data_IF_947845742143
#
_entry.id   IF_947845742143
#
_cell.length_a   1.000
_cell.length_b   1.000
_cell.length_c   1.000
_cell.angle_alpha   90.00
_cell.angle_beta   90.00
_cell.angle_gamma   90.00
#
_symmetry.space_group_name_H-M   'P 1'
#
loop_
_entity.id
_entity.type
_entity.pdbx_description
1 polymer ?
#
# COMPACT_ATOMS: atom_id res chain seq x y z
N UNK A 1 28.72 1.34 30.76
CA UNK A 1 27.68 1.46 32.12
C UNK A 1 26.50 1.88 32.23
N UNK A 2 26.89 3.07 32.58
CA UNK A 2 26.43 4.38 33.46
C UNK A 2 25.00 4.40 32.17
N UNK A 3 24.71 4.36 30.98
CA UNK A 3 23.46 4.50 30.33
C UNK A 3 22.42 3.05 30.49
N UNK A 4 22.79 2.18 31.57
CA UNK A 4 21.95 1.20 31.62
C UNK A 4 21.77 1.30 33.29
N UNK A 5 22.43 2.17 33.77
CA UNK A 5 22.78 2.08 35.43
C UNK A 5 21.49 3.31 35.57
N UNK A 6 21.28 3.92 34.41
CA UNK A 6 20.26 5.32 34.36
C UNK A 6 19.04 5.07 33.88
N UNK A 7 19.07 3.70 33.59
CA UNK A 7 17.39 3.15 33.09
C UNK A 7 16.98 2.80 34.03
N UNK A 8 17.58 2.11 35.28
CA UNK A 8 16.59 1.32 36.36
C UNK A 8 16.61 2.34 37.59
N UNK A 9 16.71 3.42 37.28
CA UNK A 9 16.76 4.43 38.21
C UNK A 9 15.16 4.88 38.75
N UNK A 10 14.59 4.77 39.77
CA UNK A 10 13.47 4.80 40.55
C UNK A 10 12.55 6.45 39.49
N UNK A 11 13.46 6.75 39.20
CA UNK A 11 12.95 8.02 38.23
C UNK A 11 11.99 8.04 36.83
N UNK A 12 12.82 6.79 36.31
CA UNK A 12 12.81 6.67 34.80
C UNK A 12 11.60 5.04 34.96
N UNK A 13 10.74 4.45 36.30
CA UNK A 13 10.05 3.45 36.02
C UNK A 13 9.49 3.46 34.95
N UNK A 14 8.68 4.56 34.42
CA UNK A 14 8.03 4.21 32.78
C UNK A 14 8.65 4.06 31.82
N UNK A 15 10.20 4.37 32.13
CA UNK A 15 11.05 4.15 30.71
C UNK A 15 11.38 2.63 30.84
N UNK A 16 11.40 2.29 31.91
CA UNK A 16 11.55 0.32 32.24
C UNK A 16 10.27 -0.54 32.19
N UNK A 17 8.80 -0.31 32.35
CA UNK A 17 8.28 -0.86 31.63
C UNK A 17 7.87 -0.78 30.56
N UNK A 18 8.41 0.25 29.45
CA UNK A 18 8.10 0.68 27.97
C UNK A 18 9.67 -0.47 27.44
N UNK A 19 10.56 -0.55 28.02
CA UNK A 19 11.62 -1.52 27.79
C UNK A 19 11.20 -2.66 27.86
N UNK A 20 10.74 -2.97 29.03
CA UNK A 20 10.32 -4.40 28.99
C UNK A 20 9.17 -4.55 27.72
N UNK A 21 8.20 -3.92 27.77
CA UNK A 21 7.00 -3.81 26.70
C UNK A 21 7.65 -4.21 25.16
N UNK A 22 8.52 -3.55 24.93
CA UNK A 22 9.08 -3.58 23.95
C UNK A 22 10.16 -5.00 23.56
N UNK A 23 10.53 -5.40 24.30
CA UNK A 23 10.92 -6.86 24.50
C UNK A 23 10.19 -7.64 24.05
N UNK A 24 8.81 -7.83 25.20
CA UNK A 24 7.77 -8.61 24.91
C UNK A 24 7.38 -8.53 23.63
N UNK A 25 7.15 -7.26 23.02
CA UNK A 25 6.25 -7.33 21.72
C UNK A 25 7.10 -7.63 20.58
N UNK A 26 8.99 -7.62 20.84
CA UNK A 26 9.47 -8.48 19.62
C UNK A 26 9.67 -9.78 19.44
N UNK A 27 9.64 -10.36 20.75
CA UNK A 27 9.65 -11.46 21.23
C UNK A 27 8.39 -12.39 20.92
N UNK A 28 7.26 -11.67 21.26
CA UNK A 28 6.27 -12.35 21.06
C UNK A 28 5.38 -13.11 19.71
N UNK A 29 6.02 -11.91 18.88
CA UNK A 29 5.71 -12.21 17.23
C UNK A 29 4.06 -11.99 17.07
N UNK A 30 3.46 -11.17 17.77
CA UNK A 30 1.94 -11.07 17.52
C UNK A 30 1.59 -10.39 16.41
N UNK A 31 0.49 -10.56 16.02
CA UNK A 31 -0.05 -10.04 14.63
C UNK A 31 -0.31 -8.79 15.18
N UNK A 32 0.11 -8.03 14.31
CA UNK A 32 -0.77 -6.21 14.93
C UNK A 32 -2.44 -6.34 14.34
N UNK A 33 -3.36 -6.23 15.40
CA UNK A 33 -4.58 -5.93 14.85
C UNK A 33 -4.99 -5.41 13.75
N UNK A 34 -5.94 -5.72 12.80
CA UNK A 34 -5.96 -4.96 11.41
C UNK A 34 -6.84 -3.25 11.22
N UNK A 35 -7.40 -3.29 12.47
CA UNK A 35 -7.68 -1.86 12.83
C UNK A 35 -6.32 -0.51 13.06
N UNK A 36 -5.15 -1.21 13.82
CA UNK A 36 -4.01 -0.54 13.85
C UNK A 36 -3.21 -0.38 12.81
N UNK A 37 -2.80 -1.97 11.81
CA UNK A 37 -2.41 -2.03 10.66
C UNK A 37 -2.51 -1.18 9.75
N UNK A 38 -3.84 -0.88 9.59
CA UNK A 38 -4.59 -0.28 8.18
C UNK A 38 -4.18 1.43 8.65
N UNK A 39 -4.14 2.17 9.83
CA UNK A 39 -3.82 3.00 10.15
C UNK A 39 -2.26 3.36 10.07
N UNK A 40 -1.42 2.26 10.69
CA UNK A 40 -0.20 2.81 9.99
C UNK A 40 0.11 2.38 8.99
N UNK A 41 -0.55 1.44 7.92
CA UNK A 41 0.00 1.06 6.81
C UNK A 41 -0.22 2.14 5.37
N UNK A 42 -0.45 3.51 5.90
CA UNK A 42 -0.63 5.03 4.78
C UNK A 42 0.94 5.10 5.45
N UNK A 43 1.04 6.09 4.36
CA UNK A 43 2.51 6.67 4.13
C UNK A 43 2.41 8.24 5.30
N UNK A 44 1.63 8.40 5.77
CA UNK A 44 1.53 9.78 6.61
C UNK A 44 1.33 8.87 8.33
N UNK A 45 0.57 7.30 8.31
CA UNK A 45 0.96 6.67 9.57
C UNK A 45 2.22 6.10 9.95
N UNK A 46 3.22 5.84 8.47
CA UNK A 46 4.50 4.88 8.82
C UNK A 46 5.06 6.29 9.47
N UNK A 47 5.45 7.93 8.50
CA UNK A 47 6.03 8.81 8.75
C UNK A 47 5.45 9.15 10.37
N UNK A 48 4.55 9.40 10.79
CA UNK A 48 4.06 9.32 12.34
C UNK A 48 4.84 8.89 13.19
N UNK A 49 5.06 6.94 13.19
CA UNK A 49 5.67 6.42 13.70
C UNK A 49 7.27 6.58 13.88
N UNK A 50 7.71 6.97 12.52
CA UNK A 50 8.80 7.46 12.77
C UNK A 50 9.43 8.00 13.72
N UNK A 51 8.67 9.35 13.72
CA UNK A 51 8.48 10.89 14.66
C UNK A 51 8.96 10.55 15.37
N UNK A 52 7.82 9.65 16.27
CA UNK A 52 7.71 9.21 17.74
C UNK A 52 8.83 8.23 17.93
N UNK A 53 9.52 7.10 17.29
CA UNK A 53 10.79 6.77 17.57
C UNK A 53 11.66 8.05 17.66
N UNK A 54 12.25 8.61 17.04
CA UNK A 54 13.10 9.66 16.81
C UNK A 54 12.50 10.84 18.09
N UNK A 55 11.57 10.78 18.60
CA UNK A 55 11.00 12.16 20.05
C UNK A 55 11.68 11.08 20.96
N UNK A 56 11.48 9.72 21.35
CA UNK A 56 11.72 8.80 22.09
C UNK A 56 13.39 8.57 22.28
N UNK A 57 14.26 8.37 21.29
CA UNK A 57 15.29 9.22 21.29
C UNK A 57 16.14 9.96 21.67
N UNK A 58 15.52 11.17 21.42
CA UNK A 58 15.98 12.68 22.10
C UNK A 58 15.31 13.19 23.21
N UNK A 59 14.35 12.28 23.98
CA UNK A 59 13.68 12.37 25.35
C UNK A 59 14.09 11.31 26.42
N UNK A 60 14.39 10.01 25.92
CA UNK A 60 14.57 9.13 26.81
C UNK A 60 15.84 8.57 26.67
N UNK A 61 16.24 7.46 27.54
CA UNK A 61 17.36 6.99 27.64
C UNK A 61 17.85 6.26 26.23
N UNK A 62 19.06 6.54 25.90
CA UNK A 62 19.56 6.43 24.34
C UNK A 62 19.29 5.06 24.01
N UNK A 63 19.41 4.16 24.71
CA UNK A 63 19.21 2.31 25.09
C UNK A 63 17.80 1.98 24.32
N UNK A 64 16.86 2.73 25.37
CA UNK A 64 15.81 2.83 24.60
C UNK A 64 14.96 3.09 23.41
N UNK A 65 15.40 4.12 22.87
CA UNK A 65 15.50 5.16 21.50
C UNK A 65 15.68 4.02 20.65
N UNK A 66 16.84 3.35 20.97
CA UNK A 66 17.62 2.47 19.61
C UNK A 66 16.85 1.34 19.76
N UNK A 67 15.95 0.93 21.01
CA UNK A 67 15.48 -0.20 20.33
C UNK A 67 14.10 -0.08 20.42
N UNK A 68 13.47 1.45 20.22
CA UNK A 68 12.26 2.20 19.93
C UNK A 68 12.29 2.27 18.24
N UNK A 69 13.59 2.49 17.39
CA UNK A 69 13.56 2.10 16.27
C UNK A 69 13.22 0.71 15.58
N UNK A 70 14.14 -0.31 16.30
CA UNK A 70 13.90 -1.72 16.49
C UNK A 70 12.20 -2.22 16.15
N UNK A 71 11.31 -1.42 17.18
CA UNK A 71 10.45 -1.62 17.47
C UNK A 71 9.32 -1.02 16.42
N UNK A 72 9.71 0.37 15.95
CA UNK A 72 9.22 0.82 15.07
C UNK A 72 9.24 0.17 13.40
N UNK A 73 10.60 0.11 13.16
CA UNK A 73 10.68 -0.80 11.56
C UNK A 73 9.92 -2.25 11.96
N UNK A 74 9.92 -3.35 12.98
CA UNK A 74 9.15 -4.15 13.09
C UNK A 74 7.54 -4.12 13.03
N UNK A 75 7.16 -2.79 13.31
CA UNK A 75 6.10 -2.48 13.72
C UNK A 75 5.19 -2.11 12.67
N UNK A 76 5.73 -1.23 12.12
CA UNK A 76 5.65 -1.64 9.93
C UNK A 76 5.28 -2.49 9.31
N UNK A 77 6.53 -2.91 9.57
CA UNK A 77 6.80 -3.92 8.66
C UNK A 77 5.60 -5.69 8.81
N UNK A 78 5.35 -5.50 10.28
CA UNK A 78 4.25 -6.32 10.92
C UNK A 78 2.81 -5.95 9.69
N UNK A 79 2.60 -4.41 10.07
CA UNK A 79 1.40 -3.95 9.59
C UNK A 79 1.50 -4.27 8.18
N UNK A 80 2.25 -4.30 7.44
CA UNK A 80 2.22 -3.93 5.79
C UNK A 80 1.84 -5.29 5.30
N UNK A 81 2.81 -6.71 5.72
CA UNK A 81 2.62 -8.16 5.95
C UNK A 81 0.81 -8.21 6.33
N UNK A 82 0.05 -7.33 7.02
CA UNK A 82 -1.22 -7.60 7.58
C UNK A 82 -2.24 -7.10 6.35
N UNK A 83 -1.86 -5.95 6.08
CA UNK A 83 -2.78 -5.18 5.10
C UNK A 83 -2.66 -6.01 3.38
N UNK A 84 -1.72 -6.62 3.45
CA UNK A 84 -1.08 -7.42 1.98
C UNK A 84 -0.23 -5.99 0.94
N UNK A 85 -0.24 -5.59 1.35
CA UNK A 85 0.51 -3.92 0.91
C UNK A 85 2.02 -4.52 0.75
N UNK A 86 2.91 -5.36 1.30
CA UNK A 86 3.67 -5.87 1.70
C UNK A 86 4.26 -6.61 0.04
N UNK A 87 3.04 -7.52 0.15
CA UNK A 87 2.84 -8.83 -0.76
C UNK A 87 2.60 -7.93 -2.44
N UNK A 88 1.53 -6.63 -2.38
CA UNK A 88 1.19 -5.99 -3.72
C UNK A 88 2.72 -5.22 -4.10
N UNK A 89 3.49 -4.66 -3.60
CA UNK A 89 4.52 -3.78 -3.66
C UNK A 89 6.28 -5.10 -4.17
N UNK A 90 6.04 -5.77 -3.77
CA UNK A 90 6.80 -7.15 -3.78
C UNK A 90 6.63 -7.80 -5.08
N UNK A 91 5.44 -8.06 -5.09
CA UNK A 91 5.15 -9.54 -6.41
C UNK A 91 3.94 -8.84 -7.11
N UNK A 92 3.45 -7.57 -7.13
CA UNK A 92 2.61 -7.22 -8.32
C UNK A 92 3.65 -6.20 -9.78
N UNK A 93 3.53 -7.12 -10.41
CA UNK A 93 4.06 -6.12 -11.46
C UNK A 93 3.64 -4.81 -12.16
N UNK A 94 4.47 -3.61 -12.34
CA UNK A 94 3.42 -2.17 -12.98
C UNK A 94 3.23 -2.38 -13.90
N UNK A 95 1.88 -1.73 -14.40
CA UNK A 95 1.23 -1.77 -15.42
C UNK A 95 1.58 -1.85 -16.31
N UNK A 96 3.20 -0.97 -16.76
CA UNK A 96 3.89 -1.07 -17.85
C UNK A 96 4.66 -2.70 -18.12
N UNK A 97 4.73 -3.18 -17.01
CA UNK A 97 5.57 -4.46 -17.22
C UNK A 97 4.61 -5.60 -17.61
N UNK A 98 3.13 -5.32 -17.47
CA UNK A 98 1.62 -6.48 -17.49
C UNK A 98 1.60 -6.08 -19.11
N UNK A 99 1.44 -4.54 -19.61
CA UNK A 99 0.96 -3.98 -20.79
C UNK A 99 2.05 -4.39 -21.83
N UNK A 100 3.30 -4.51 -21.44
CA UNK A 100 4.29 -5.43 -22.16
C UNK A 100 4.58 -6.53 -22.63
N UNK A 101 3.91 -7.48 -21.17
CA UNK A 101 3.89 -8.58 -21.16
C UNK A 101 2.24 -9.07 -22.22
N UNK A 102 1.05 -8.37 -22.15
CA UNK A 102 0.31 -8.62 -22.65
C UNK A 102 0.28 -8.31 -24.28
N UNK A 103 1.48 -7.38 -24.22
CA UNK A 103 1.77 -7.17 -25.85
C UNK A 103 2.08 -8.13 -26.70
N UNK A 104 3.52 -8.57 -26.04
CA UNK A 104 4.11 -9.68 -26.20
C UNK A 104 3.53 -10.91 -26.54
N UNK A 105 2.65 -11.32 -26.20
CA UNK A 105 1.68 -12.38 -26.03
C UNK A 105 0.12 -11.98 -27.20
N UNK A 106 -0.04 -10.73 -27.40
CA UNK A 106 -0.87 -10.61 -28.33
C UNK A 106 -0.55 -10.20 -29.69
N UNK A 107 0.61 -10.59 -29.97
CA UNK A 107 1.41 -10.18 -31.76
C UNK A 107 0.68 -11.22 -32.30
N UNK A 108 -0.70 -11.02 -32.79
CA UNK A 108 -1.28 -11.58 -34.02
C UNK A 108 -0.68 -11.32 -35.53
N UNK A 109 -0.32 -12.43 -36.14
CA UNK A 109 0.13 -11.62 -38.26
C UNK A 109 -1.03 -11.23 -38.52
N UNK A 110 -0.85 -10.54 -38.97
CA UNK A 110 -2.05 -9.74 -40.21
C UNK A 110 -2.79 -10.79 -40.81
N UNK A 111 -4.26 -11.00 -40.50
CA UNK A 111 -4.63 -12.22 -40.99
C UNK A 111 -5.80 -12.23 -42.16
N UNK A 112 -5.89 -13.16 -43.42
CA UNK A 112 -7.02 -13.04 -44.53
C UNK A 112 -8.02 -12.71 -44.06
N UNK A 113 -8.36 -12.61 -43.00
CA UNK A 113 -9.99 -11.89 -42.24
C UNK A 113 -9.87 -10.64 -42.26
N UNK A 114 -8.64 -10.41 -41.46
CA UNK A 114 -8.40 -8.88 -41.38
C UNK A 114 -8.35 -8.18 -42.86
N UNK A 115 -7.56 -8.92 -44.04
CA UNK A 115 -7.37 -8.21 -44.80
C UNK A 115 -9.25 -8.24 -46.04
N UNK A 116 -9.49 -9.24 -46.11
CA UNK A 116 -11.06 -9.23 -46.43
C UNK A 116 -11.91 -8.17 -45.74
N UNK A 117 -11.59 -7.96 -44.37
CA UNK A 117 -12.39 -6.94 -43.92
C UNK A 117 -11.83 -5.66 -44.51
N UNK A 118 -10.83 -5.50 -44.25
CA UNK A 118 -10.31 -4.27 -44.58
C UNK A 118 -10.57 -4.18 -46.20
N UNK A 119 -10.43 -4.67 -46.53
CA UNK A 119 -11.50 -4.49 -48.47
C UNK A 119 -12.89 -4.73 -48.47
N UNK A 120 -13.26 -5.14 -47.61
CA UNK A 120 -15.17 -5.34 -47.53
C UNK A 120 -15.62 -3.27 -47.84
N UNK A 121 -16.61 -2.94 -48.25
CA UNK A 121 -16.98 -1.85 -49.07
C UNK A 121 -17.30 -0.64 -47.36
N UNK A 122 -16.93 0.24 -47.37
CA UNK A 122 -17.03 1.12 -46.37
C UNK A 122 -18.34 1.05 -45.78
N UNK A 123 -18.94 0.49 -44.70
CA UNK A 123 -20.21 0.86 -44.40
C UNK A 123 -20.33 2.45 -44.16
N UNK A 124 -21.60 2.49 -45.09
CA UNK A 124 -22.12 4.05 -45.57
C UNK A 124 -22.26 3.91 -43.89
N UNK A 125 -21.17 4.87 -43.32
CA UNK A 125 -22.15 5.40 -41.73
C UNK A 125 -23.09 6.50 -42.93
N UNK A 126 -24.33 6.31 -43.32
CA UNK A 126 -24.69 7.62 -43.63
C UNK A 126 -24.54 8.68 -42.58
N UNK A 127 -24.39 9.60 -42.72
CA UNK A 127 -24.15 10.65 -42.25
C UNK A 127 -26.01 10.93 -41.52
N UNK A 128 -26.09 10.26 -41.00
CA UNK A 128 -27.55 10.77 -40.17
C UNK A 128 -27.58 12.25 -39.24
N UNK A 129 -28.57 12.65 -40.32
CA UNK A 129 -29.09 13.87 -40.12
C UNK A 129 -29.59 13.68 -38.74
N UNK A 130 -29.00 14.64 -37.89
CA UNK A 130 -28.56 14.95 -36.43
C UNK A 130 -30.15 14.38 -35.76
N UNK A 131 -30.31 13.13 -35.44
CA UNK A 131 -31.79 12.74 -35.20
C UNK A 131 -32.36 13.85 -34.02
N UNK A 132 -33.93 14.14 -34.24
CA UNK A 132 -34.43 15.23 -33.84
C UNK A 132 -34.61 14.66 -32.34
N UNK A 133 -34.37 13.36 -32.21
CA UNK A 133 -34.40 13.38 -30.70
C UNK A 133 -32.87 13.45 -30.43
N UNK A 134 -32.53 13.75 -28.75
CA UNK A 134 -31.79 13.16 -27.65
C UNK A 134 -32.11 12.47 -26.65
N UNK A 135 -31.57 11.25 -27.03
CA UNK A 135 -32.06 10.14 -25.88
C UNK A 135 -31.77 10.95 -24.26
N UNK A 136 -32.72 11.01 -23.61
CA UNK A 136 -32.40 11.45 -22.01
C UNK A 136 -32.23 10.33 -21.47
N UNK A 137 -31.42 10.00 -20.75
CA UNK A 137 -30.94 8.76 -19.93
C UNK A 137 -31.71 9.57 -18.65
N UNK A 138 -32.44 8.38 -18.93
CA UNK A 138 -33.61 8.29 -17.55
C UNK A 138 -32.06 7.30 -15.96
N UNK A 139 -32.68 7.78 -14.68
CA UNK A 139 -31.32 7.54 -13.84
C UNK A 139 -31.16 6.04 -13.97
N UNK A 140 -29.87 6.02 -14.35
CA UNK A 140 -29.13 4.59 -14.30
C UNK A 140 -29.26 3.51 -13.17
N UNK A 141 -29.61 4.20 -12.04
CA UNK A 141 -29.42 3.24 -10.47
C UNK A 141 -27.77 2.76 -10.55
N UNK A 142 -27.00 3.38 -11.07
CA UNK A 142 -25.24 2.93 -10.76
C UNK A 142 -25.10 1.81 -11.58
N UNK A 143 -25.70 1.70 -12.79
CA UNK A 143 -25.83 0.21 -13.49
C UNK A 143 -24.86 -0.03 -14.57
N UNK A 144 -24.09 1.56 -14.83
CA UNK A 144 -23.13 1.72 -15.83
C UNK A 144 -21.66 2.12 -14.74
N UNK A 145 -20.79 1.57 -15.97
CA UNK A 145 -19.41 1.19 -15.07
C UNK A 145 -18.92 2.63 -15.59
N UNK A 146 -18.10 3.43 -14.41
CA UNK A 146 -17.44 4.35 -15.22
C UNK A 146 -16.10 4.32 -16.23
#
# INVERSE_FOLDING_TARGET
>A
MESFDSLFKKQNMGQVILFILFIIYLLAGYKTPELLAKGIDTMIGKFVVVIVAVLLFCKCNPILGLLGFVVAYVLIRRSEMKTGTYALEKYMPTEEKKASNLTAFNQFPYTLEQEMVSKMAPIEHTVYEPASFVPLLDNTHDALPV
#
